data_IF_414913169649
#
_entry.id   IF_414913169649
#
_cell.length_a   1.000
_cell.length_b   1.000
_cell.length_c   1.000
_cell.angle_alpha   90.00
_cell.angle_beta   90.00
_cell.angle_gamma   90.00
#
_symmetry.space_group_name_H-M   'P 1'
#
loop_
_entity.id
_entity.type
_entity.pdbx_description
1 polymer ?
#
# COMPACT_ATOMS: atom_id res chain seq x y z
N UNK A 1 10.70 5.52 -6.12
CA UNK A 1 10.28 3.93 -5.55
C UNK A 1 8.87 3.54 -6.20
N UNK A 2 8.95 2.91 -6.68
CA UNK A 2 7.67 1.92 -7.24
C UNK A 2 6.80 1.45 -6.11
N UNK A 3 5.49 1.02 -5.80
CA UNK A 3 5.07 0.49 -4.78
C UNK A 3 3.90 -0.51 -5.38
N UNK A 4 3.39 -1.04 -4.97
CA UNK A 4 1.96 -2.12 -5.62
C UNK A 4 1.87 -3.29 -4.70
N UNK A 5 0.49 -3.25 -4.99
CA UNK A 5 0.00 -4.62 -4.20
C UNK A 5 -1.14 -5.13 -4.91
N UNK A 6 -1.70 -6.58 -4.59
CA UNK A 6 -2.68 -7.31 -4.94
C UNK A 6 -4.28 -7.34 -4.15
N UNK A 7 -5.17 -7.66 -4.69
CA UNK A 7 -6.61 -7.50 -3.91
C UNK A 7 -6.89 -8.94 -4.20
N UNK A 8 -7.06 -9.46 -3.25
CA UNK A 8 -7.78 -10.89 -4.07
C UNK A 8 -9.09 -11.02 -2.93
N UNK A 9 -10.08 -11.91 -3.56
CA UNK A 9 -11.43 -11.64 -3.22
C UNK A 9 -12.05 -13.34 -3.52
N UNK A 10 -12.91 -13.47 -2.65
CA UNK A 10 -13.52 -14.68 -3.20
C UNK A 10 -13.92 -15.20 -4.08
N UNK A 11 -14.20 -14.26 -5.09
CA UNK A 11 -14.52 -14.08 -6.25
C UNK A 11 -13.11 -14.65 -7.51
N UNK A 12 -12.15 -15.00 -6.77
CA UNK A 12 -10.85 -14.92 -7.48
C UNK A 12 -10.52 -13.44 -8.60
N UNK A 13 -11.29 -12.65 -8.17
CA UNK A 13 -10.90 -11.32 -9.14
C UNK A 13 -9.91 -10.88 -8.50
N UNK A 14 -8.38 -11.27 -9.15
CA UNK A 14 -7.02 -10.84 -8.60
C UNK A 14 -6.61 -9.28 -9.20
N UNK A 15 -7.09 -8.10 -8.46
CA UNK A 15 -6.85 -6.60 -8.63
C UNK A 15 -5.43 -6.64 -8.28
N UNK A 16 -4.74 -5.86 -9.81
CA UNK A 16 -3.32 -5.85 -9.43
C UNK A 16 -3.09 -4.23 -9.88
N UNK A 17 -2.36 -3.77 -8.66
CA UNK A 17 -1.88 -2.51 -9.09
C UNK A 17 -0.18 -2.42 -8.88
N UNK A 18 0.03 -1.07 -9.97
CA UNK A 18 1.94 -1.06 -9.55
C UNK A 18 1.83 0.30 -9.75
N UNK A 19 2.52 1.07 -9.29
CA UNK A 19 2.76 2.58 -9.40
C UNK A 19 4.36 3.36 -9.03
N UNK A 20 3.98 4.45 -9.19
CA UNK A 20 5.77 5.14 -8.83
C UNK A 20 5.39 6.70 -7.73
N UNK A 21 6.01 6.37 -7.19
CA UNK A 21 6.11 8.01 -6.28
C UNK A 21 7.04 9.05 -6.69
N UNK A 22 7.04 10.03 -6.57
CA UNK A 22 7.50 11.20 -7.42
C UNK A 22 9.00 12.22 -6.82
N UNK A 23 9.89 12.20 -6.55
CA UNK A 23 10.78 13.30 -5.51
C UNK A 23 11.86 12.68 -5.06
N UNK A 24 11.05 12.51 -3.73
CA UNK A 24 12.14 11.53 -2.59
C UNK A 24 12.02 10.18 -2.29
N UNK A 25 12.13 9.75 -3.21
CA UNK A 25 12.25 7.75 -2.71
C UNK A 25 12.49 7.22 -1.37
N UNK A 26 11.22 6.97 -0.51
CA UNK A 26 11.24 6.51 0.75
C UNK A 26 10.85 5.15 0.62
N UNK A 27 11.56 4.18 1.07
CA UNK A 27 10.10 2.76 1.65
C UNK A 27 9.21 2.97 2.28
N UNK A 28 8.93 3.85 3.08
CA UNK A 28 8.05 3.94 3.97
C UNK A 28 6.64 4.73 3.23
N UNK A 29 7.07 5.91 2.16
CA UNK A 29 6.12 6.45 1.64
C UNK A 29 5.82 5.21 0.17
N UNK A 30 6.54 4.81 -0.13
CA UNK A 30 5.83 3.82 -1.26
C UNK A 30 4.78 2.93 -0.17
N UNK A 31 5.33 2.60 0.91
CA UNK A 31 4.57 1.68 1.46
C UNK A 31 3.15 2.21 1.85
N UNK A 32 3.23 2.98 2.34
CA UNK A 32 2.67 4.38 2.53
C UNK A 32 1.11 4.05 1.08
N UNK A 33 1.61 4.47 0.43
CA UNK A 33 1.03 4.52 -1.25
C UNK A 33 0.21 3.62 -1.56
N UNK A 34 0.74 2.32 -1.37
CA UNK A 34 0.18 0.78 -1.19
C UNK A 34 -1.08 0.90 -0.61
N UNK A 35 -0.81 0.99 0.60
CA UNK A 35 -1.59 0.81 1.49
C UNK A 35 -3.09 1.95 0.98
N UNK A 36 -2.41 2.84 0.39
CA UNK A 36 -3.35 4.04 0.56
C UNK A 36 -4.46 3.90 -0.69
N UNK A 37 -3.76 3.95 -1.36
CA UNK A 37 -4.58 3.07 -3.28
C UNK A 37 -5.15 2.12 -3.28
N UNK A 38 -5.01 1.10 -2.47
CA UNK A 38 -5.68 -0.27 -1.90
C UNK A 38 -7.07 -0.09 -1.10
N UNK A 39 -6.85 1.19 -0.18
CA UNK A 39 -8.13 1.11 0.72
C UNK A 39 -9.40 2.60 -0.40
N UNK A 40 -8.68 3.01 -1.33
CA UNK A 40 -9.69 3.98 -1.59
C UNK A 40 -10.19 2.48 -3.15
N UNK A 41 -9.89 1.52 -2.96
CA UNK A 41 -10.58 0.96 -4.08
C UNK A 41 -11.75 0.38 -3.68
N UNK A 42 -12.08 0.23 -2.45
CA UNK A 42 -12.47 -0.79 -1.05
C UNK A 42 -13.72 0.09 -1.36
N UNK A 43 -14.80 -0.78 -1.39
CA UNK A 43 -15.88 -0.53 -1.52
C UNK A 43 -16.47 -0.31 0.32
N UNK A 44 -17.66 0.94 0.37
CA UNK A 44 -17.71 1.27 1.68
C UNK A 44 -18.33 0.17 2.80
N UNK A 45 -18.13 0.29 3.69
CA UNK A 45 -18.01 -0.97 5.17
C UNK A 45 -17.58 -2.28 4.43
N UNK A 46 -16.84 -2.36 3.83
CA UNK A 46 -15.89 -4.14 3.50
C UNK A 46 -15.14 -3.97 5.09
N UNK A 47 -14.81 -5.17 4.79
CA UNK A 47 -13.61 -5.51 6.02
C UNK A 47 -12.47 -6.36 5.63
N UNK A 48 -11.53 -5.39 5.43
CA UNK A 48 -10.55 -5.14 4.49
C UNK A 48 -9.18 -6.17 5.42
N UNK A 49 -8.80 -7.25 4.91
CA UNK A 49 -7.31 -7.55 6.15
C UNK A 49 -6.52 -6.97 4.74
N UNK A 50 -4.88 -6.75 5.75
CA UNK A 50 -4.08 -6.49 4.73
C UNK A 50 -2.89 -7.22 4.89
N UNK A 51 -2.15 -7.89 4.16
CA UNK A 51 -0.68 -8.69 4.49
C UNK A 51 0.22 -7.93 3.82
N UNK A 52 0.91 -7.29 4.68
CA UNK A 52 2.37 -6.99 4.40
C UNK A 52 3.52 -7.27 5.51
N UNK A 53 4.79 -7.37 4.84
CA UNK A 53 6.12 -7.15 5.67
C UNK A 53 6.49 -5.80 6.35
N UNK A 54 5.61 -4.42 5.83
CA UNK A 54 5.97 -3.04 6.45
C UNK A 54 5.74 -3.05 8.06
N UNK A 55 6.56 -2.16 8.75
CA UNK A 55 6.05 -1.67 9.86
C UNK A 55 5.27 -0.39 9.92
N UNK A 56 5.17 0.29 8.42
CA UNK A 56 4.45 1.39 8.36
C UNK A 56 3.49 1.42 8.08
N UNK A 57 2.57 0.17 8.31
CA UNK A 57 1.05 0.24 8.51
C UNK A 57 0.45 0.56 9.54
N UNK A 58 1.32 0.84 11.07
CA UNK A 58 0.94 0.74 12.34
C UNK A 58 0.69 2.61 12.21
N UNK A 59 1.60 2.91 11.47
CA UNK A 59 1.24 4.38 11.71
C UNK A 59 0.08 4.96 11.35
N UNK A 60 -0.12 4.32 9.93
CA UNK A 60 -1.62 4.54 8.96
C UNK A 60 -3.18 3.82 9.46
N UNK A 61 -2.52 3.15 10.16
CA UNK A 61 -4.19 2.67 11.28
C UNK A 61 -4.17 3.99 12.05
N UNK A 62 -3.30 3.78 12.92
CA UNK A 62 -3.54 4.55 14.61
C UNK A 62 -4.13 6.11 13.64
N UNK A 63 -3.23 6.54 12.84
CA UNK A 63 -3.34 8.09 12.20
C UNK A 63 -4.63 8.44 12.16
N UNK A 64 -5.65 7.13 10.77
CA UNK A 64 -6.49 7.29 10.12
C UNK A 64 -7.79 6.67 10.96
N UNK A 65 -7.59 6.22 12.24
CA UNK A 65 -8.17 5.62 13.18
C UNK A 65 -9.54 4.46 12.27
N UNK A 66 -8.62 3.53 11.40
CA UNK A 66 -9.14 2.68 11.13
C UNK A 66 -9.39 1.25 11.67
N UNK A 67 -10.28 0.60 11.27
CA UNK A 67 -10.28 -0.60 11.82
C UNK A 67 -10.46 -1.99 11.40
N UNK A 68 -8.87 -2.07 10.61
CA UNK A 68 -8.30 -3.07 9.76
C UNK A 68 -7.60 -4.33 10.55
N UNK A 69 -7.50 -5.69 10.10
CA UNK A 69 -7.20 -6.58 10.61
C UNK A 69 -5.99 -6.78 9.79
N UNK A 70 -4.92 -6.50 10.24
CA UNK A 70 -3.12 -6.83 9.65
C UNK A 70 -2.33 -7.90 10.43
N UNK A 71 -1.91 -8.24 9.10
CA UNK A 71 -1.13 -9.70 9.07
C UNK A 71 0.42 -9.49 9.31
N UNK A 72 1.01 -9.57 9.69
CA UNK A 72 2.51 -9.34 9.14
C UNK A 72 2.95 -10.56 8.49
N UNK A 73 3.46 -10.51 7.71
CA UNK A 73 4.21 -11.70 6.58
C UNK A 73 5.67 -11.20 6.64
N UNK A 74 6.36 -12.47 6.49
CA UNK A 74 7.72 -12.07 6.60
C UNK A 74 8.03 -12.24 4.62
N UNK A 75 9.11 -10.63 5.06
CA UNK A 75 9.20 -10.61 3.77
C UNK A 75 10.32 -12.02 3.29
N UNK A 76 10.36 -12.40 1.93
CA UNK A 76 10.91 -13.22 1.16
C UNK A 76 10.86 -14.25 1.69
N UNK A 77 9.92 -14.97 2.70
CA UNK A 77 9.54 -16.40 3.20
C UNK A 77 8.83 -17.19 1.85
N UNK A 78 8.78 -16.48 0.60
CA UNK A 78 8.58 -17.73 -0.52
C UNK A 78 6.78 -17.44 -0.48
N UNK A 79 6.46 -16.35 -0.22
CA UNK A 79 5.16 -16.21 0.26
C UNK A 79 4.32 -15.61 -1.87
N UNK A 80 3.54 -16.53 -2.12
CA UNK A 80 3.30 -15.97 -3.56
C UNK A 80 2.54 -14.63 -3.79
N UNK A 81 1.74 -14.28 -2.89
CA UNK A 81 1.01 -12.96 -2.86
C UNK A 81 2.22 -11.31 -2.53
N UNK A 82 2.97 -11.65 -1.30
CA UNK A 82 3.97 -10.95 -1.25
C UNK A 82 5.01 -11.10 -2.78
N UNK A 83 5.48 -12.00 -3.05
CA UNK A 83 6.57 -11.95 -4.15
C UNK A 83 5.52 -11.45 -5.26
N UNK A 84 4.29 -11.23 -5.37
CA UNK A 84 3.48 -10.72 -6.68
C UNK A 84 3.34 -9.29 -6.31
N UNK A 85 3.08 -8.93 -4.87
CA UNK A 85 2.99 -6.97 -4.76
C UNK A 85 4.69 -6.78 -4.55
N UNK A 86 5.58 -7.87 -4.27
CA UNK A 86 6.85 -7.31 -4.50
C UNK A 86 7.50 -6.90 -5.90
N UNK A 87 7.02 -7.52 -7.07
CA UNK A 87 7.25 -7.86 -8.58
C UNK A 87 6.32 -6.23 -8.63
N UNK A 88 5.34 -6.32 -8.39
CA UNK A 88 4.53 -5.30 -8.85
C UNK A 88 5.64 -3.87 -8.54
N UNK A 89 5.83 -3.71 -7.17
CA UNK A 89 6.26 -2.50 -7.22
C UNK A 89 7.77 -2.05 -7.31
N UNK A 90 8.35 -3.09 -7.97
CA UNK A 90 9.40 -3.15 -9.18
C UNK A 90 8.83 -2.84 -10.55
N UNK A 91 8.04 -3.03 -10.92
CA UNK A 91 7.33 -3.03 -12.15
C UNK A 91 6.63 -1.75 -12.07
N UNK A 92 6.61 -0.99 -11.00
CA UNK A 92 6.48 0.22 -10.58
C UNK A 92 7.04 1.49 -10.85
N UNK A 93 8.38 1.32 -10.32
CA UNK A 93 9.80 2.25 -10.62
C UNK A 93 9.91 2.29 -11.72
N UNK A 94 9.77 1.09 -12.96
CA UNK A 94 10.08 1.35 -14.54
C UNK A 94 8.99 2.12 -15.23
N UNK A 95 7.36 2.76 -14.66
CA UNK A 95 6.30 2.62 -14.95
C UNK A 95 6.51 4.34 -15.78
N UNK A 96 6.32 4.88 -16.77
CA UNK A 96 6.22 6.63 -16.97
C UNK A 96 5.44 7.43 -16.87
N UNK A 97 4.33 6.68 -16.11
CA UNK A 97 3.17 7.62 -15.45
C UNK A 97 3.24 7.29 -13.65
N UNK A 98 3.37 8.43 -13.43
CA UNK A 98 3.51 8.94 -12.02
C UNK A 98 2.21 9.42 -11.47
N UNK A 99 2.19 8.69 -10.14
CA UNK A 99 1.13 8.85 -9.39
C UNK A 99 1.36 10.01 -8.26
N UNK A 100 1.19 11.02 -8.20
CA UNK A 100 1.55 12.52 -7.34
C UNK A 100 0.31 12.49 -6.61
N UNK A 101 0.38 12.58 -5.51
CA UNK A 101 -0.22 13.10 -4.21
C UNK A 101 0.07 14.12 -3.40
N UNK A 102 -0.42 15.53 -3.95
CA UNK A 102 -0.07 16.51 -3.40
C UNK A 102 -0.12 16.44 -1.70
N UNK A 103 0.35 17.14 -0.86
CA UNK A 103 0.42 16.40 0.66
C UNK A 103 -0.80 18.37 0.85
N UNK A 104 -1.18 19.33 -0.03
CA UNK A 104 -2.15 19.98 0.38
C UNK A 104 -2.96 19.87 1.72
N UNK A 105 -3.93 18.65 1.41
CA UNK A 105 -4.64 18.46 2.24
C UNK A 105 -4.45 17.59 3.48
N UNK A 106 -3.11 16.74 3.66
CA UNK A 106 -2.99 16.27 4.73
C UNK A 106 -2.43 16.96 5.97
N UNK A 107 -3.67 16.67 6.78
CA UNK A 107 -3.88 17.34 7.93
C UNK A 107 -2.16 17.48 8.86
N UNK A 108 -1.36 18.16 8.90
CA UNK A 108 0.12 18.28 9.63
C UNK A 108 -0.70 18.07 11.35
N UNK A 109 -0.14 16.92 11.49
CA UNK A 109 -0.38 16.50 13.15
C UNK A 109 0.70 17.77 13.78
N UNK A 110 0.20 18.26 14.47
CA UNK A 110 1.20 19.06 14.95
C UNK A 110 2.44 18.08 16.11
N UNK A 111 3.23 18.66 15.49
CA UNK A 111 3.94 18.18 16.43
C UNK A 111 4.36 18.26 17.61
N UNK A 112 4.84 18.08 18.70
CA UNK A 112 5.24 17.99 19.92
C UNK A 112 6.86 18.51 20.05
#
# INVERSE_FOLDING_TARGET
MGFGWILTNDINLDLKFSGKTVEWASSTRAEIFAILTCLIICPPNSHVTIFTDSQSIKWIIQSLNLTIKFNKVQAHSGNTYNDIADTLAKAGCEQPDIISISPENIKKTNQF
#
